data_IF_077752348717
#
_entry.id   IF_077752348717
#
_cell.length_a   1.000
_cell.length_b   1.000
_cell.length_c   1.000
_cell.angle_alpha   90.00
_cell.angle_beta   90.00
_cell.angle_gamma   90.00
#
_symmetry.space_group_name_H-M   'P 1'
#
loop_
_entity.id
_entity.type
_entity.pdbx_description
1 polymer ?
#
# COMPACT_ATOMS: atom_id res chain seq x y z
N UNK A 1 1.65 1.43 4.53
CA UNK A 1 0.59 2.55 4.50
C UNK A 1 0.67 3.88 2.92
N UNK A 2 -0.67 3.97 2.43
CA UNK A 2 -0.80 4.55 1.10
C UNK A 2 0.60 4.41 0.14
N UNK A 3 0.92 3.25 -0.06
CA UNK A 3 1.91 2.96 -0.96
C UNK A 3 1.23 3.32 -2.51
N UNK A 4 2.25 3.11 -3.15
CA UNK A 4 2.38 2.65 -4.57
C UNK A 4 2.34 1.32 -5.51
N UNK A 5 1.85 0.58 -5.73
CA UNK A 5 2.27 -0.25 -6.22
C UNK A 5 1.94 -0.49 -7.58
N UNK A 6 1.62 0.06 -8.54
CA UNK A 6 1.48 0.70 -10.04
C UNK A 6 2.09 1.81 -10.40
N UNK A 7 3.76 2.03 -11.06
CA UNK A 7 3.56 3.16 -11.17
C UNK A 7 3.84 4.02 -12.71
N UNK A 8 2.67 3.26 -13.51
CA UNK A 8 2.27 3.72 -14.84
C UNK A 8 2.04 4.66 -14.83
N UNK A 9 0.72 4.98 -13.12
CA UNK A 9 0.35 6.62 -13.19
C UNK A 9 1.33 7.67 -13.13
N UNK A 10 2.00 7.30 -12.26
CA UNK A 10 3.49 8.01 -12.18
C UNK A 10 4.33 8.65 -13.19
N UNK A 11 4.78 7.61 -13.75
CA UNK A 11 5.12 8.20 -15.20
C UNK A 11 4.06 8.52 -16.49
N UNK A 12 2.75 8.87 -16.17
CA UNK A 12 2.01 9.19 -17.06
C UNK A 12 1.79 10.80 -16.29
N UNK A 13 1.75 11.32 -15.59
CA UNK A 13 1.93 13.05 -14.62
C UNK A 13 3.07 13.21 -14.62
N UNK A 14 2.80 14.29 -14.01
CA UNK A 14 3.89 15.54 -13.39
C UNK A 14 4.89 15.03 -12.74
N UNK A 15 4.99 14.34 -12.42
CA UNK A 15 6.13 13.68 -11.30
C UNK A 15 7.17 13.10 -12.34
N UNK A 16 6.77 12.63 -13.60
CA UNK A 16 8.09 11.88 -14.66
C UNK A 16 8.73 12.99 -15.57
N UNK A 17 8.44 14.49 -14.81
CA UNK A 17 9.43 15.49 -15.42
C UNK A 17 10.68 15.26 -14.45
N UNK A 18 10.28 14.80 -12.90
CA UNK A 18 11.63 14.73 -12.27
C UNK A 18 12.46 13.06 -12.46
N UNK A 19 11.08 11.96 -12.33
CA UNK A 19 11.48 10.72 -12.49
C UNK A 19 12.26 10.31 -13.63
N UNK A 20 12.01 10.65 -14.47
CA UNK A 20 12.42 10.24 -16.16
C UNK A 20 12.22 8.68 -16.17
N UNK A 21 10.90 8.30 -15.35
CA UNK A 21 10.52 6.80 -15.77
C UNK A 21 10.33 6.56 -17.20
N UNK A 22 11.05 5.07 -17.66
CA UNK A 22 10.39 4.58 -19.17
C UNK A 22 9.12 3.32 -18.96
N UNK A 23 8.63 3.29 -19.74
CA UNK A 23 7.24 2.46 -19.79
C UNK A 23 8.23 0.97 -18.84
N UNK A 24 9.16 0.55 -19.38
CA UNK A 24 9.46 -0.97 -19.05
C UNK A 24 10.09 -0.44 -17.07
N UNK A 25 10.77 0.82 -17.03
CA UNK A 25 11.21 0.63 -15.83
C UNK A 25 9.85 0.59 -14.95
N UNK A 26 8.84 1.47 -15.06
CA UNK A 26 7.49 1.71 -14.44
C UNK A 26 7.06 -0.10 -13.95
N UNK A 27 6.63 -1.07 -15.20
CA UNK A 27 6.39 -1.78 -15.43
C UNK A 27 7.52 -2.94 -14.34
N UNK A 28 8.55 -2.69 -14.57
CA UNK A 28 9.93 -3.52 -13.89
C UNK A 28 9.82 -3.23 -12.16
N UNK A 29 9.22 -2.12 -11.21
CA UNK A 29 9.32 -1.34 -10.21
C UNK A 29 8.07 -1.31 -10.20
N UNK A 30 7.04 -2.25 -10.61
CA UNK A 30 5.28 -2.23 -9.96
C UNK A 30 5.54 -3.36 -9.19
N UNK A 31 5.03 -3.26 -7.75
CA UNK A 31 4.54 -4.11 -7.14
C UNK A 31 3.57 -5.19 -7.49
N UNK A 32 2.51 -4.59 -8.14
CA UNK A 32 1.07 -5.44 -8.94
C UNK A 32 1.55 -6.30 -10.16
N UNK A 33 2.94 -6.16 -10.30
CA UNK A 33 2.85 -7.43 -12.14
C UNK A 33 4.17 -7.69 -11.30
N UNK A 34 4.67 -7.84 -10.12
CA UNK A 34 5.95 -8.81 -9.63
C UNK A 34 4.72 -10.07 -8.90
N UNK A 35 5.49 -11.27 -8.77
CA UNK A 35 4.99 -12.46 -8.19
C UNK A 35 5.50 -12.04 -6.19
N UNK A 36 4.78 -12.32 -5.51
CA UNK A 36 4.58 -12.55 -4.04
C UNK A 36 6.31 -13.05 -4.08
N UNK A 37 6.90 -12.93 -3.69
CA UNK A 37 8.03 -13.89 -2.74
C UNK A 37 7.90 -13.62 -1.20
N UNK A 38 7.24 -13.49 -0.44
CA UNK A 38 7.03 -13.81 0.81
C UNK A 38 5.49 -13.75 1.12
N UNK A 39 4.83 -15.19 1.36
CA UNK A 39 3.67 -15.31 1.68
C UNK A 39 3.15 -14.40 2.94
N UNK A 40 3.90 -13.92 4.05
CA UNK A 40 3.95 -13.61 5.23
C UNK A 40 2.43 -12.85 4.95
N UNK A 41 1.55 -12.69 6.31
CA UNK A 41 0.34 -11.57 6.04
C UNK A 41 0.75 -10.50 6.06
N UNK A 42 0.16 -9.64 5.28
CA UNK A 42 0.34 -8.31 4.63
C UNK A 42 -1.04 -7.08 4.97
N UNK A 43 -0.43 -6.07 5.35
CA UNK A 43 -1.35 -5.43 5.81
C UNK A 43 -1.39 -3.87 4.84
N UNK A 44 -1.95 -3.66 4.48
CA UNK A 44 -2.01 -2.49 3.21
C UNK A 44 -3.14 -1.45 3.63
N UNK A 45 -3.30 -0.87 4.83
CA UNK A 45 -3.80 0.60 5.13
C UNK A 45 -3.27 1.51 4.37
N UNK A 46 -4.60 2.35 4.25
CA UNK A 46 -4.87 3.45 3.66
C UNK A 46 -5.49 4.53 4.12
N UNK A 47 -5.72 6.45 4.00
CA UNK A 47 -6.43 6.96 4.24
C UNK A 47 -7.67 6.75 3.11
N UNK A 48 -8.79 6.97 4.10
CA UNK A 48 -10.27 7.09 3.41
C UNK A 48 -10.52 8.70 3.00
N UNK A 49 -9.95 9.59 3.23
CA UNK A 49 -9.57 10.55 2.33
C UNK A 49 -8.67 11.31 1.13
N UNK A 50 -8.05 9.94 1.02
CA UNK A 50 -6.73 10.16 -0.06
C UNK A 50 -7.42 9.62 -1.87
N UNK A 51 -7.11 10.03 -2.45
CA UNK A 51 -7.12 9.83 -3.61
C UNK A 51 -7.94 8.74 -4.45
N UNK A 52 -8.47 7.96 -5.09
CA UNK A 52 -9.07 7.00 -5.56
C UNK A 52 -8.17 5.95 -6.18
N UNK A 53 -7.02 6.62 -6.36
CA UNK A 53 -5.81 5.82 -6.71
C UNK A 53 -5.07 4.98 -5.93
N UNK A 54 -5.05 5.50 -4.74
CA UNK A 54 -4.69 4.34 -3.81
C UNK A 54 -5.13 3.12 -3.33
N UNK A 55 -6.60 3.46 -3.25
CA UNK A 55 -7.17 2.47 -3.12
C UNK A 55 -7.55 1.34 -4.31
N UNK A 56 -7.73 2.06 -5.41
CA UNK A 56 -7.58 0.85 -6.56
C UNK A 56 -6.06 0.46 -7.19
N UNK A 57 -5.06 0.37 -6.67
CA UNK A 57 -3.61 0.17 -6.70
C UNK A 57 -3.51 -1.04 -5.22
N UNK A 58 -4.30 -0.74 -4.27
CA UNK A 58 -4.16 -1.48 -3.30
C UNK A 58 -4.71 -2.79 -3.06
N UNK A 59 -6.15 -2.94 -4.06
CA UNK A 59 -7.16 -3.48 -4.36
C UNK A 59 -6.04 -4.15 -5.47
N UNK A 60 -5.78 -3.70 -6.13
CA UNK A 60 -5.34 -4.56 -8.14
C UNK A 60 -3.84 -5.39 -7.09
N UNK A 61 -2.82 -4.56 -6.13
CA UNK A 61 -2.06 -5.20 -5.38
C UNK A 61 -2.40 -6.92 -4.35
N UNK A 62 -3.55 -6.07 -3.81
CA UNK A 62 -4.40 -7.39 -3.08
C UNK A 62 -4.99 -8.86 -3.91
N UNK A 63 -5.38 -8.43 -5.18
CA UNK A 63 -6.26 -9.05 -6.04
C UNK A 63 -5.13 -10.13 -6.74
N UNK A 64 -3.85 -9.57 -6.94
CA UNK A 64 -2.84 -10.08 -7.43
C UNK A 64 -1.87 -11.30 -6.81
N UNK A 65 -1.53 -10.51 -5.92
CA UNK A 65 -1.07 -11.60 -4.68
C UNK A 65 -1.66 -12.58 -3.95
N UNK A 66 -2.80 -12.51 -3.54
CA UNK A 66 -4.24 -13.17 -2.94
C UNK A 66 -4.05 -14.56 -4.09
N UNK A 67 -3.96 -14.78 -5.05
CA UNK A 67 -3.48 -15.45 -6.64
C UNK A 67 -2.72 -16.46 -5.92
N UNK A 68 -1.32 -15.97 -5.76
CA UNK A 68 -0.61 -16.96 -5.03
C UNK A 68 0.10 -17.20 -3.19
N UNK A 69 -0.73 -16.51 -2.68
CA UNK A 69 -0.25 -16.29 -1.17
C UNK A 69 -1.99 -16.03 -0.61
N UNK A 70 -1.74 -15.51 1.10
CA UNK A 70 -3.10 -15.72 1.76
C UNK A 70 -3.73 -13.75 0.78
N UNK A 71 -4.39 -13.17 0.83
CA UNK A 71 -4.66 -12.32 0.34
C UNK A 71 -4.37 -10.96 1.22
N UNK A 72 -3.37 -10.02 0.66
CA UNK A 72 -2.74 -8.58 1.83
C UNK A 72 -4.22 -8.03 1.95
N UNK A 73 -4.68 -7.62 3.38
CA UNK A 73 -5.64 -7.20 3.77
C UNK A 73 -5.88 -5.41 3.48
N UNK A 74 -6.34 -5.38 2.55
CA UNK A 74 -6.30 -3.93 2.44
C UNK A 74 -7.89 -3.30 3.26
N UNK A 75 -7.10 -2.07 4.14
CA UNK A 75 -7.49 -1.34 5.40
C UNK A 75 -8.06 -0.02 5.04
N UNK A 76 -8.97 0.59 4.75
CA UNK A 76 -9.37 2.18 4.41
C UNK A 76 -9.38 2.55 5.90
N UNK A 77 -8.42 3.36 6.64
CA UNK A 77 -8.91 4.18 7.59
C UNK A 77 -9.88 5.65 7.23
N UNK A 78 -10.91 6.00 7.45
CA UNK A 78 -11.98 6.73 7.04
C UNK A 78 -11.60 8.08 7.23
N UNK A 79 -11.08 8.26 8.25
CA UNK A 79 -11.28 9.47 8.86
C UNK A 79 -9.48 10.15 8.66
N UNK A 80 -8.88 9.20 7.64
CA UNK A 80 -7.39 9.93 7.52
C UNK A 80 -7.36 10.18 5.99
N UNK A 81 -6.49 11.32 6.16
CA UNK A 81 -5.79 11.01 4.70
C UNK A 81 -3.79 10.67 4.86
N UNK A 82 -3.50 11.25 3.44
CA UNK A 82 -2.09 10.87 3.30
C UNK A 82 -1.15 11.06 4.27
N UNK A 83 -1.47 12.03 4.89
CA UNK A 83 0.01 12.36 6.01
C UNK A 83 -0.67 12.09 7.79
N UNK A 84 -2.10 12.37 7.68
CA UNK A 84 -2.56 12.07 9.41
C UNK A 84 -2.98 10.21 9.48
N UNK A 85 -2.65 9.58 8.26
CA UNK A 85 -2.13 8.27 8.87
C UNK A 85 -0.91 8.16 8.89
N UNK A 86 -0.13 8.23 8.97
CA UNK A 86 0.73 8.40 9.07
C UNK A 86 1.41 8.17 10.70
N UNK A 87 0.53 9.63 11.32
CA UNK A 87 0.59 10.22 12.32
C UNK A 87 -0.18 8.89 13.62
N UNK A 88 -0.79 8.00 13.31
CA UNK A 88 -1.19 6.83 13.68
C UNK A 88 -0.09 5.77 14.39
N UNK A 89 1.25 5.87 13.78
CA UNK A 89 2.50 5.74 14.28
C UNK A 89 3.35 6.44 15.20
N UNK A 90 2.65 7.37 15.82
CA UNK A 90 2.85 7.97 17.34
C UNK A 90 2.89 7.95 18.34
N UNK A 91 1.43 6.30 18.48
CA UNK A 91 1.29 6.39 19.80
C UNK A 91 1.23 4.92 19.59
N UNK A 92 1.53 4.32 20.46
CA UNK A 92 0.92 2.21 20.86
C UNK A 92 -0.15 2.78 20.89
N UNK A 93 -1.05 3.12 21.12
CA UNK A 93 -2.43 2.82 21.41
C UNK A 93 -3.56 3.20 20.25
N UNK A 94 -3.18 3.61 19.15
CA UNK A 94 -3.48 4.26 17.65
C UNK A 94 -3.93 2.78 17.10
N UNK A 95 -5.08 2.50 16.00
CA UNK A 95 -5.55 1.68 15.65
C UNK A 95 -4.75 0.90 14.57
N UNK A 96 -4.19 1.58 13.77
CA UNK A 96 -2.74 0.81 12.93
C UNK A 96 -1.27 0.48 13.48
N UNK A 97 -0.78 1.28 14.90
CA UNK A 97 -0.12 0.60 15.83
C UNK A 97 -0.22 -0.55 16.44
N UNK A 98 -2.02 -1.05 16.66
CA UNK A 98 -1.93 -1.87 17.92
C UNK A 98 -2.19 -3.11 16.51
N UNK A 99 -3.07 -3.23 15.39
CA UNK A 99 -2.78 -3.99 13.99
C UNK A 99 -1.15 -4.72 14.01
N UNK A 100 -0.49 -3.47 13.90
CA UNK A 100 1.10 -3.80 13.75
C UNK A 100 1.74 -4.61 14.93
N UNK A 101 0.91 -4.41 16.27
CA UNK A 101 1.16 -4.72 17.19
C UNK A 101 1.12 -6.46 17.89
N UNK A 102 -0.14 -6.75 17.18
CA UNK A 102 -0.81 -7.98 16.99
C UNK A 102 -0.12 -8.68 16.34
N UNK A 103 -0.30 -8.37 14.41
CA UNK A 103 0.98 -9.03 13.89
C UNK A 103 2.12 -9.14 14.23
N UNK A 104 3.09 -8.73 15.15
CA UNK A 104 4.14 -8.82 15.64
C UNK A 104 3.83 -10.00 16.76
N UNK A 105 2.91 -10.36 17.13
CA UNK A 105 2.60 -11.25 18.76
C UNK A 105 3.27 -10.15 19.74
N UNK A 106 2.75 -8.86 20.00
CA UNK A 106 2.86 -8.38 20.59
C UNK A 106 1.98 -7.76 21.86
N UNK A 107 0.55 -8.50 20.79
CA UNK A 107 -1.02 -7.92 21.73
C UNK A 107 -1.65 -9.45 21.45
N UNK A 108 -2.37 -9.52 22.42
CA UNK A 108 -3.25 -10.90 21.85
C UNK A 108 -4.72 -10.04 20.76
#
# INVERSE_FOLDING_TARGET
ISGLYDLEPIQLCFLNDDLHLTVEQAQQHSPSRLPCRNPAPLLLPLGGLEGPEYLRQSETLAEHWGQQTSPPQVWLLPEHNHFSIAAQLETADSELSRAIQRQMGLLD
#
